data_IF_052867926144
#
_entry.id   IF_052867926144
#
_cell.length_a   1.000
_cell.length_b   1.000
_cell.length_c   1.000
_cell.angle_alpha   90.00
_cell.angle_beta   90.00
_cell.angle_gamma   90.00
#
_symmetry.space_group_name_H-M   'P 1'
#
loop_
_entity.id
_entity.type
_entity.pdbx_description
1 polymer ?
#
# COMPACT_ATOMS: atom_id res chain seq x y z
N UNK A 1 15.05 -6.94 -9.09
CA UNK A 1 13.42 -6.94 -10.09
C UNK A 1 13.30 -5.65 -9.95
N UNK A 2 13.03 -5.12 -11.65
CA UNK A 2 12.79 -3.87 -11.84
C UNK A 2 11.24 -2.99 -11.31
N UNK A 3 10.59 -2.35 -10.98
CA UNK A 3 9.82 -1.84 -9.97
C UNK A 3 8.45 -2.34 -10.81
N UNK A 4 8.41 -2.15 -12.63
CA UNK A 4 6.97 -2.51 -12.91
C UNK A 4 6.79 -4.10 -13.11
N UNK A 5 7.66 -5.11 -13.20
CA UNK A 5 8.41 -6.09 -12.71
C UNK A 5 7.76 -6.95 -11.65
N UNK A 6 7.95 -5.91 -10.21
CA UNK A 6 8.29 -6.14 -8.83
C UNK A 6 6.51 -5.86 -8.04
N UNK A 7 5.79 -4.92 -8.90
CA UNK A 7 4.46 -4.28 -8.77
C UNK A 7 3.20 -5.46 -9.05
N UNK A 8 3.61 -6.24 -10.64
CA UNK A 8 2.93 -7.61 -11.08
C UNK A 8 2.78 -8.64 -9.99
N UNK A 9 4.47 -8.67 -9.32
CA UNK A 9 4.46 -9.58 -8.58
C UNK A 9 3.54 -9.73 -7.32
N UNK A 10 3.69 -8.27 -6.84
CA UNK A 10 2.81 -8.07 -5.96
C UNK A 10 1.73 -8.09 -5.88
N UNK A 11 0.82 -7.46 -6.76
CA UNK A 11 -0.58 -7.87 -7.07
C UNK A 11 -1.11 -9.32 -7.64
N UNK A 12 -0.24 -9.95 -7.84
CA UNK A 12 -0.37 -11.16 -7.86
C UNK A 12 -0.63 -12.20 -6.74
N UNK A 13 0.35 -11.70 -6.08
CA UNK A 13 0.63 -12.39 -4.32
C UNK A 13 -0.33 -11.86 -3.41
N UNK A 14 -0.67 -10.24 -3.84
CA UNK A 14 -1.92 -10.07 -2.88
C UNK A 14 -3.33 -10.51 -3.12
N UNK A 15 -3.41 -10.77 -4.47
CA UNK A 15 -4.74 -11.48 -5.04
C UNK A 15 -5.13 -13.16 -4.29
N UNK A 16 -3.47 -13.34 -3.94
CA UNK A 16 -3.86 -14.92 -3.32
C UNK A 16 -4.13 -14.66 -1.83
N UNK A 17 -3.78 -13.56 -1.28
CA UNK A 17 -4.16 -13.69 0.24
C UNK A 17 -5.43 -12.65 0.44
N UNK A 18 -5.67 -12.09 -0.15
CA UNK A 18 -7.08 -11.39 -0.10
C UNK A 18 -8.09 -11.27 -1.66
N UNK A 19 -9.17 -11.14 -1.50
CA UNK A 19 -10.03 -11.10 -3.04
C UNK A 19 -10.35 -9.28 -2.93
N UNK A 20 -9.47 -9.10 -4.18
CA UNK A 20 -9.43 -7.68 -4.60
C UNK A 20 -10.53 -7.48 -5.92
N UNK A 21 -11.64 -6.48 -5.32
CA UNK A 21 -12.68 -6.82 -6.81
C UNK A 21 -12.24 -5.53 -7.41
N UNK A 22 -11.70 -4.31 -7.04
CA UNK A 22 -11.25 -3.18 -7.75
C UNK A 22 -9.75 -3.13 -8.07
N UNK A 23 -9.53 -4.15 -9.18
CA UNK A 23 -7.73 -4.21 -9.35
C UNK A 23 -7.52 -2.85 -10.04
N UNK A 24 -7.69 -1.43 -10.48
CA UNK A 24 -7.24 -0.17 -10.47
C UNK A 24 -6.65 0.27 -9.06
N UNK A 25 -7.86 0.36 -8.26
CA UNK A 25 -7.31 0.97 -6.83
C UNK A 25 -5.83 -0.09 -6.20
N UNK A 26 -6.03 -1.66 -6.87
CA UNK A 26 -5.28 -2.61 -5.94
C UNK A 26 -3.88 -1.79 -6.32
N UNK A 27 -3.80 -1.87 -7.74
CA UNK A 27 -2.63 -1.29 -8.57
C UNK A 27 -2.22 -0.25 -8.33
N UNK A 28 -2.79 1.17 -7.81
CA UNK A 28 -2.69 2.53 -7.17
C UNK A 28 -2.13 2.08 -5.94
N UNK A 29 -3.02 1.38 -5.23
CA UNK A 29 -2.41 1.33 -3.81
C UNK A 29 -0.80 0.54 -3.59
N UNK A 30 -0.48 -0.37 -4.37
CA UNK A 30 0.67 -1.34 -4.76
C UNK A 30 1.64 -0.21 -5.27
N UNK A 31 1.45 0.83 -6.18
CA UNK A 31 2.54 1.51 -6.80
C UNK A 31 2.86 2.19 -5.59
N UNK A 32 1.91 3.14 -4.85
CA UNK A 32 2.53 4.03 -4.05
C UNK A 32 2.96 3.42 -2.68
N UNK A 33 2.91 2.31 -2.13
CA UNK A 33 3.31 1.40 -1.31
C UNK A 33 4.80 0.82 -1.65
N UNK A 34 5.07 0.67 -3.17
CA UNK A 34 6.14 0.07 -3.60
C UNK A 34 7.02 1.62 -4.00
N UNK A 35 6.93 2.97 -4.58
CA UNK A 35 7.13 4.14 -4.18
C UNK A 35 8.01 4.53 -3.15
N UNK A 36 7.11 4.39 -1.70
CA UNK A 36 7.48 4.83 -0.51
C UNK A 36 8.34 3.95 -0.48
N UNK A 37 8.33 2.73 -0.09
CA UNK A 37 9.68 1.89 0.25
C UNK A 37 10.92 1.80 -0.65
N UNK A 38 10.67 2.17 -2.04
CA UNK A 38 11.80 2.57 -2.76
C UNK A 38 12.53 3.19 -2.43
N UNK A 39 11.36 4.50 -1.95
CA UNK A 39 12.36 5.54 -0.89
C UNK A 39 13.36 4.77 0.22
N UNK A 40 12.40 4.61 0.92
CA UNK A 40 12.75 4.15 2.58
C UNK A 40 14.14 3.56 2.47
N UNK A 41 14.25 2.25 1.03
CA UNK A 41 15.42 1.93 0.99
C UNK A 41 16.63 2.46 0.62
N UNK A 42 16.09 3.42 0.40
CA UNK A 42 17.31 4.24 -0.59
C UNK A 42 17.51 3.78 -1.89
N UNK A 43 16.81 3.29 -3.14
CA UNK A 43 16.74 2.56 -4.00
C UNK A 43 16.80 3.42 -4.80
N UNK A 44 18.31 3.76 -6.42
CA UNK A 44 17.87 4.74 -6.90
C UNK A 44 16.65 3.86 -8.23
N UNK A 45 16.64 5.04 -8.98
CA UNK A 45 15.52 4.70 -10.19
C UNK A 45 15.56 3.94 -11.01
N UNK A 46 16.74 3.30 -10.98
CA UNK A 46 17.23 2.28 -12.13
C UNK A 46 17.13 0.69 -11.18
N UNK A 47 17.19 0.78 -9.59
CA UNK A 47 17.60 -0.14 -9.13
C UNK A 47 16.65 -1.50 -8.91
N UNK A 48 16.85 -2.53 -8.68
CA UNK A 48 15.98 -3.54 -8.35
C UNK A 48 15.84 -3.98 -7.04
N UNK A 49 14.55 -3.93 -7.08
CA UNK A 49 13.71 -4.69 -5.49
C UNK A 49 14.20 -6.16 -5.28
N UNK A 50 14.18 -6.18 -4.11
CA UNK A 50 14.52 -7.75 -3.70
C UNK A 50 13.51 -8.56 -3.81
N UNK A 51 13.34 -9.62 -4.79
CA UNK A 51 12.38 -10.50 -4.66
C UNK A 51 11.50 -11.52 -3.42
N UNK A 52 12.61 -11.52 -2.25
CA UNK A 52 11.95 -11.35 -1.29
C UNK A 52 10.67 -11.16 -0.42
N UNK A 53 10.82 -9.42 -0.86
CA UNK A 53 10.28 -8.56 -0.18
C UNK A 53 8.65 -8.49 -1.18
N UNK A 54 8.44 -8.93 -2.00
CA UNK A 54 7.00 -9.49 -2.89
C UNK A 54 6.05 -9.54 -2.13
N UNK A 55 6.11 -10.82 -1.40
CA UNK A 55 5.75 -11.53 -0.13
C UNK A 55 4.95 -10.44 1.17
N UNK A 56 5.98 -9.64 1.33
CA UNK A 56 6.20 -8.97 2.42
C UNK A 56 5.08 -7.21 2.33
N UNK A 57 5.62 -6.94 0.95
CA UNK A 57 4.46 -5.48 0.39
C UNK A 57 3.02 -6.01 -0.04
N UNK A 58 3.06 -7.43 -0.50
CA UNK A 58 1.63 -7.79 -0.50
C UNK A 58 0.84 -7.93 0.65
N UNK A 59 1.59 -8.68 1.85
CA UNK A 59 0.99 -8.52 3.34
C UNK A 59 0.17 -7.15 3.79
N UNK A 60 1.72 -6.28 3.59
CA UNK A 60 1.01 -4.68 3.57
C UNK A 60 0.51 -4.11 3.25
N UNK A 61 -0.03 -4.30 1.80
CA UNK A 61 -1.38 -4.18 1.09
C UNK A 61 -2.34 -4.34 1.50
N UNK A 62 -2.06 -5.56 1.82
CA UNK A 62 -3.65 -6.46 2.33
C UNK A 62 -3.90 -5.66 3.69
N UNK A 63 -2.94 -5.91 4.78
CA UNK A 63 -3.41 -5.50 5.77
C UNK A 63 -4.00 -3.61 6.19
N UNK A 64 -3.29 -2.65 4.71
CA UNK A 64 -3.80 -1.33 4.74
C UNK A 64 -4.94 -1.32 4.32
N UNK A 65 -5.30 -2.65 3.77
CA UNK A 65 -6.96 -2.40 3.13
C UNK A 65 -7.80 -2.75 4.12
N UNK A 66 -7.56 -3.60 4.92
CA UNK A 66 -8.02 -3.89 5.72
C UNK A 66 -8.34 -2.35 7.04
N UNK A 67 -7.69 -2.32 7.16
CA UNK A 67 -7.31 -0.74 8.24
C UNK A 67 -8.01 0.38 7.24
N UNK A 68 -8.49 0.60 6.34
CA UNK A 68 -8.83 1.64 5.73
C UNK A 68 -10.20 1.26 5.85
N UNK A 69 -11.02 0.20 5.94
CA UNK A 69 -12.05 -0.92 5.63
C UNK A 69 -12.56 -0.28 7.21
N UNK A 70 -11.60 -0.74 8.22
CA UNK A 70 -11.86 -0.94 9.33
C UNK A 70 -12.02 0.66 9.92
N UNK A 71 -11.32 1.89 9.44
CA UNK A 71 -11.50 3.01 9.93
C UNK A 71 -12.76 3.44 9.11
N UNK A 72 -13.45 3.41 7.71
CA UNK A 72 -14.55 3.60 6.77
C UNK A 72 -15.59 3.38 8.14
N UNK A 73 -15.52 1.64 8.29
CA UNK A 73 -17.10 1.03 9.27
C UNK A 73 -16.87 1.70 10.50
N UNK A 74 -15.91 2.07 11.08
CA UNK A 74 -15.58 3.16 12.55
C UNK A 74 -16.87 4.12 11.85
N UNK A 75 -16.01 5.51 11.48
CA UNK A 75 -16.90 6.37 10.75
C UNK A 75 -18.29 6.03 10.25
N UNK A 76 -18.52 5.07 9.49
CA UNK A 76 -20.24 4.58 9.22
C UNK A 76 -20.74 4.16 10.24
N UNK A 77 -20.05 4.03 11.41
CA UNK A 77 -21.01 3.91 12.78
C UNK A 77 -21.19 5.02 13.36
N UNK A 78 -20.38 5.82 13.19
CA UNK A 78 -20.31 7.25 13.90
C UNK A 78 -21.46 7.88 13.05
N UNK A 79 -21.47 8.11 11.69
CA UNK A 79 -22.35 8.58 10.75
C UNK A 79 -23.92 7.62 10.67
N UNK A 80 -24.34 6.93 11.19
CA UNK A 80 -24.81 6.43 11.74
C UNK A 80 -26.38 7.00 12.69
N UNK A 81 -25.97 7.93 13.12
CA UNK A 81 -26.51 8.87 13.74
C UNK A 81 -26.53 10.26 12.77
N UNK A 82 -26.29 10.17 11.44
CA UNK A 82 -26.92 11.34 10.21
C UNK A 82 -26.39 10.99 8.69
N UNK A 83 -27.65 10.62 8.10
CA UNK A 83 -27.82 10.67 6.84
C UNK A 83 -27.77 9.24 6.08
N UNK A 84 -28.88 8.36 5.51
CA UNK A 84 -29.41 7.73 5.13
C UNK A 84 -29.38 8.06 3.22
N UNK A 85 -29.00 7.24 2.30
CA UNK A 85 -29.03 7.14 0.95
C UNK A 85 -28.69 7.84 0.00
N UNK A 86 -28.21 7.71 -1.51
CA UNK A 86 -27.76 8.48 -2.79
C UNK A 86 -26.47 8.11 -3.18
N UNK A 87 -26.34 6.76 -3.60
CA UNK A 87 -25.82 6.54 -4.99
C UNK A 87 -24.08 6.41 -4.33
N UNK A 88 -23.44 5.82 -4.05
CA UNK A 88 -22.36 5.96 -3.17
C UNK A 88 -20.93 4.96 -3.11
N UNK A 89 -21.07 4.71 -5.05
CA UNK A 89 -19.80 3.94 -5.58
C UNK A 89 -19.18 4.58 -6.00
N UNK A 90 -18.96 6.31 -6.14
CA UNK A 90 -17.69 7.02 -6.42
C UNK A 90 -16.61 7.50 -5.18
N UNK A 91 -17.73 7.36 -3.76
CA UNK A 91 -16.63 7.59 -2.90
C UNK A 91 -15.67 6.89 -2.18
N UNK A 92 -16.31 5.56 -2.44
CA UNK A 92 -15.37 4.42 -1.81
C UNK A 92 -13.69 4.51 -2.30
N UNK A 93 -13.86 4.36 -3.80
CA UNK A 93 -12.79 4.36 -4.51
C UNK A 93 -11.39 5.63 -4.49
N UNK A 94 -11.94 7.06 -4.11
CA UNK A 94 -11.96 8.24 -3.80
C UNK A 94 -10.90 8.37 -2.18
N UNK A 95 -11.86 7.70 -1.63
CA UNK A 95 -11.52 7.70 -0.36
C UNK A 95 -10.32 6.49 0.11
N UNK A 96 -10.09 5.43 -0.15
CA UNK A 96 -9.02 4.15 -0.44
C UNK A 96 -7.79 5.06 -1.60
N UNK A 97 -8.06 5.65 -2.20
CA UNK A 97 -6.50 6.47 -3.06
C UNK A 97 -6.44 8.02 -2.06
N UNK A 98 -7.07 8.10 -1.61
CA UNK A 98 -6.57 9.45 -0.71
C UNK A 98 -5.95 8.83 0.48
N UNK A 99 -6.88 7.53 1.26
CA UNK A 99 -6.03 7.44 2.25
C UNK A 99 -4.79 7.02 1.64
N UNK A 100 -4.43 6.05 0.72
CA UNK A 100 -2.78 6.01 0.34
C UNK A 100 -1.91 7.10 0.40
N UNK A 101 -2.63 8.32 -0.37
CA UNK A 101 -1.68 9.30 -0.80
C UNK A 101 -1.47 9.68 0.36
N UNK A 102 -2.41 10.07 1.36
CA UNK A 102 -2.01 11.10 2.40
C UNK A 102 -1.87 10.43 3.46
N UNK A 103 -1.94 8.97 3.69
CA UNK A 103 -1.37 8.67 5.11
C UNK A 103 0.13 8.70 5.57
N UNK A 104 0.28 8.58 6.80
CA UNK A 104 1.99 8.58 7.20
C UNK A 104 2.59 6.83 6.77
N UNK A 105 4.07 6.94 6.33
CA UNK A 105 4.86 5.95 6.16
C UNK A 105 4.65 5.34 7.86
N UNK A 106 4.80 6.13 8.78
CA UNK A 106 4.55 4.53 10.03
C UNK A 106 3.37 4.14 10.16
N UNK A 107 2.32 4.50 9.04
CA UNK A 107 0.96 3.79 9.50
C UNK A 107 0.64 3.09 8.17
N UNK A 108 1.46 3.10 6.53
CA UNK A 108 1.99 2.41 5.74
C UNK A 108 2.74 1.29 6.08
N UNK A 109 3.79 1.44 6.75
CA UNK A 109 5.37 0.50 7.09
C UNK A 109 4.28 -0.06 8.30
N UNK A 110 3.21 -0.04 9.17
CA UNK A 110 3.19 -0.51 10.22
C UNK A 110 3.67 -1.88 10.38
N UNK A 111 4.05 -1.92 11.67
CA UNK A 111 4.94 -3.55 11.65
C UNK A 111 6.38 -4.05 10.73
N UNK A 112 6.81 -3.28 9.60
CA UNK A 112 7.31 -3.87 8.65
C UNK A 112 8.75 -3.45 9.12
N UNK A 113 8.83 -2.44 9.60
CA UNK A 113 10.04 -1.14 9.25
C UNK A 113 11.20 -1.90 9.47
N UNK A 114 11.03 -2.73 11.12
CA UNK A 114 12.24 -3.59 11.53
C UNK A 114 12.51 -4.83 9.96
N UNK A 115 11.66 -5.46 9.59
CA UNK A 115 11.98 -5.85 8.61
C UNK A 115 12.68 -5.30 6.78
N UNK A 116 12.20 -4.21 7.01
CA UNK A 116 13.04 -3.20 5.67
C UNK A 116 13.98 -2.78 6.26
N UNK A 117 14.33 -2.28 7.32
CA UNK A 117 15.80 -1.96 7.70
C UNK A 117 17.32 -2.67 7.32
N UNK A 118 17.63 -4.12 6.94
CA UNK A 118 18.21 -4.65 6.79
C UNK A 118 18.52 -4.50 5.39
N UNK A 119 17.36 -4.54 4.32
CA UNK A 119 17.30 -3.74 3.12
C UNK A 119 17.61 -2.78 2.19
N UNK A 120 17.82 -1.95 3.52
CA UNK A 120 18.36 -0.20 3.36
C UNK A 120 19.43 0.00 2.92
N UNK A 121 19.54 0.19 1.73
CA UNK A 121 21.06 0.71 1.24
C UNK A 121 21.73 2.02 1.88
N UNK A 122 22.89 1.88 2.37
CA UNK A 122 23.59 3.27 2.50
C UNK A 122 23.97 4.10 1.21
N UNK A 123 23.65 5.31 1.77
CA UNK A 123 23.48 6.53 0.79
C UNK A 123 25.00 6.83 0.78
N UNK A 124 25.58 6.19 -0.50
CA UNK A 124 26.70 6.67 -0.43
C UNK A 124 27.04 7.36 -1.64
N UNK A 125 27.17 8.73 -0.96
CA UNK A 125 27.53 9.85 -1.80
C UNK A 125 29.20 9.82 -2.62
N UNK A 126 28.81 8.98 -3.62
CA UNK A 126 30.18 8.88 -4.43
C UNK A 126 29.97 10.24 -5.11
N UNK A 127 31.15 11.13 -4.49
CA UNK A 127 32.26 12.14 -5.39
C UNK A 127 32.20 12.27 -6.38
#
# INVERSE_FOLDING_TARGET
MPQEEFEVEVIAKAKEIANFEDEKLLKFAVGEICDRVSLYLNLPEKANFDRRLVRILANMTCGNFIKFESAANRTAERAISSLSDNGQSISYQNAAQSYFATAKDSEIFDGYVEILKPYRRINVVSR
#
